data_IF_347093575522
#
_entry.id   IF_347093575522
#
_cell.length_a   1.000
_cell.length_b   1.000
_cell.length_c   1.000
_cell.angle_alpha   90.00
_cell.angle_beta   90.00
_cell.angle_gamma   90.00
#
_symmetry.space_group_name_H-M   'P 1'
#
loop_
_entity.id
_entity.type
_entity.pdbx_description
1 polymer ?
#
# COMPACT_ATOMS: atom_id res chain seq x y z
N UNK A 1 -41.98 -47.39 -2.95
CA UNK A 1 -41.37 -45.94 -3.17
C UNK A 1 -40.74 -45.46 -4.78
N UNK A 2 -41.19 -44.47 -4.85
CA UNK A 2 -40.26 -44.13 -6.45
C UNK A 2 -38.97 -44.31 -6.42
N UNK A 3 -38.07 -45.22 -8.05
CA UNK A 3 -36.82 -45.52 -8.27
C UNK A 3 -35.73 -44.15 -7.83
N UNK A 4 -36.14 -42.97 -8.25
CA UNK A 4 -35.68 -41.57 -7.74
C UNK A 4 -35.56 -41.59 -6.51
N UNK A 5 -36.53 -41.84 -5.51
CA UNK A 5 -35.69 -41.85 -3.99
C UNK A 5 -34.58 -43.09 -3.93
N UNK A 6 -35.04 -44.17 -4.11
CA UNK A 6 -34.01 -44.99 -3.62
C UNK A 6 -32.74 -44.41 -4.34
N UNK A 7 -32.00 -44.24 -5.50
CA UNK A 7 -31.20 -43.91 -6.31
C UNK A 7 -30.41 -42.46 -4.87
N UNK A 8 -31.34 -41.94 -4.58
CA UNK A 8 -30.96 -40.91 -4.03
C UNK A 8 -30.43 -41.14 -2.96
N UNK A 9 -30.88 -41.58 -1.88
CA UNK A 9 -31.16 -42.36 -1.01
C UNK A 9 -29.74 -43.24 -0.85
N UNK A 10 -29.02 -43.76 -1.56
CA UNK A 10 -28.12 -44.51 -1.52
C UNK A 10 -26.70 -43.03 -2.02
N UNK A 11 -27.36 -42.67 -3.15
CA UNK A 11 -26.26 -41.11 -3.32
C UNK A 11 -25.74 -40.19 -1.99
N UNK A 12 -26.43 -39.79 -0.76
CA UNK A 12 -26.70 -39.23 0.37
C UNK A 12 -25.86 -40.23 1.80
N UNK A 13 -26.46 -41.25 1.20
CA UNK A 13 -25.28 -42.45 2.49
C UNK A 13 -23.85 -42.54 1.61
N UNK A 14 -23.48 -42.58 0.35
CA UNK A 14 -22.43 -42.56 0.25
C UNK A 14 -21.39 -40.92 0.73
N UNK A 15 -22.06 -40.51 0.33
CA UNK A 15 -21.77 -38.64 0.41
C UNK A 15 -21.39 -38.68 1.80
N UNK A 16 -22.32 -38.53 2.45
CA UNK A 16 -22.76 -38.76 4.32
C UNK A 16 -21.15 -39.57 4.82
N UNK A 17 -21.17 -41.03 4.38
CA UNK A 17 -20.45 -41.41 4.43
C UNK A 17 -19.06 -40.97 4.38
N UNK A 18 -18.52 -40.55 3.26
CA UNK A 18 -17.38 -39.99 2.54
C UNK A 18 -17.08 -39.41 3.99
N UNK A 19 -18.04 -38.07 3.93
CA UNK A 19 -17.66 -36.76 4.58
C UNK A 19 -17.38 -37.15 5.98
N UNK A 20 -18.29 -38.05 6.87
CA UNK A 20 -18.23 -38.70 8.33
C UNK A 20 -16.47 -38.67 7.87
N UNK A 21 -16.36 -40.08 7.80
CA UNK A 21 -14.60 -40.68 7.18
C UNK A 21 -13.93 -39.40 7.11
N UNK A 22 -13.83 -38.89 6.01
CA UNK A 22 -12.91 -37.25 5.58
C UNK A 22 -12.75 -36.16 7.18
N UNK A 23 -13.85 -35.95 7.70
CA UNK A 23 -13.76 -35.61 8.63
C UNK A 23 -13.22 -36.50 9.80
N UNK A 24 -13.63 -37.59 10.65
CA UNK A 24 -12.79 -38.34 11.35
C UNK A 24 -11.37 -38.15 11.44
N UNK A 25 -10.38 -38.25 9.72
CA UNK A 25 -9.14 -38.18 9.55
C UNK A 25 -8.38 -36.94 9.60
N UNK A 26 -8.96 -35.54 9.18
CA UNK A 26 -8.93 -34.71 8.16
C UNK A 26 -8.89 -33.95 9.22
N UNK A 27 -9.92 -33.77 10.63
CA UNK A 27 -9.96 -32.56 11.48
C UNK A 27 -8.69 -33.05 12.60
N UNK A 28 -7.80 -32.35 13.20
CA UNK A 28 -6.91 -33.17 14.37
C UNK A 28 -7.78 -32.79 15.25
N UNK A 29 -7.28 -33.72 16.97
CA UNK A 29 -7.60 -34.24 17.45
C UNK A 29 -7.71 -32.76 18.85
N UNK A 30 -7.41 -31.75 18.48
CA UNK A 30 -7.54 -30.44 19.18
C UNK A 30 -7.61 -29.13 18.46
N UNK A 31 -8.76 -29.77 17.20
CA UNK A 31 -9.19 -27.99 16.37
C UNK A 31 -10.45 -28.15 16.96
N UNK A 32 -10.36 -26.96 17.05
CA UNK A 32 -11.64 -25.84 18.26
C UNK A 32 -11.54 -25.52 19.22
N UNK A 33 -10.62 -26.38 19.99
CA UNK A 33 -10.58 -25.91 21.82
C UNK A 33 -10.15 -24.81 21.59
N UNK A 34 -9.66 -23.83 20.99
CA UNK A 34 -9.14 -22.67 21.41
C UNK A 34 -10.37 -21.92 20.09
N UNK A 35 -10.54 -22.51 19.24
CA UNK A 35 -11.07 -21.31 18.24
C UNK A 35 -11.40 -22.38 16.86
N UNK A 36 -11.45 -21.54 16.19
CA UNK A 36 -11.40 -22.47 14.64
C UNK A 36 -10.10 -22.74 13.90
N UNK A 37 -9.10 -23.64 14.69
CA UNK A 37 -7.65 -24.33 14.31
C UNK A 37 -7.20 -24.86 15.48
N UNK A 38 -6.05 -25.59 14.93
CA UNK A 38 -5.57 -27.00 15.29
C UNK A 38 -5.36 -26.06 17.00
N UNK A 39 -5.33 -26.53 18.24
CA UNK A 39 -4.70 -25.45 19.49
C UNK A 39 -3.58 -26.21 19.29
N UNK A 40 -3.05 -27.46 19.41
CA UNK A 40 -1.79 -28.29 19.38
C UNK A 40 -0.52 -27.15 17.83
N UNK A 41 -0.95 -26.34 17.35
CA UNK A 41 -0.02 -25.57 16.63
C UNK A 41 0.38 -24.34 17.10
N UNK A 42 0.02 -23.99 18.78
CA UNK A 42 0.78 -22.95 19.06
C UNK A 42 2.14 -23.64 19.74
N UNK A 43 1.99 -24.97 20.60
CA UNK A 43 3.12 -25.43 20.80
C UNK A 43 4.22 -25.79 19.84
N UNK A 44 3.79 -26.32 18.70
CA UNK A 44 4.47 -26.88 17.54
C UNK A 44 5.23 -25.54 16.62
N UNK A 45 5.02 -24.41 16.91
CA UNK A 45 5.31 -23.45 16.84
C UNK A 45 6.21 -23.02 18.00
N UNK A 46 5.72 -22.43 18.83
CA UNK A 46 6.49 -22.47 19.71
C UNK A 46 7.72 -23.20 19.93
N UNK A 47 7.78 -24.38 19.79
CA UNK A 47 9.10 -25.26 19.73
C UNK A 47 10.10 -25.45 18.49
N UNK A 48 9.85 -24.10 17.82
CA UNK A 48 10.63 -24.33 16.83
C UNK A 48 11.83 -23.35 17.28
N UNK A 49 12.69 -23.22 16.79
CA UNK A 49 14.34 -22.91 17.19
C UNK A 49 14.07 -21.07 16.42
N UNK A 50 14.48 -20.32 17.54
CA UNK A 50 14.35 -18.64 16.99
C UNK A 50 15.29 -18.78 16.25
N UNK A 51 14.99 -18.24 15.17
CA UNK A 51 16.02 -17.55 14.05
C UNK A 51 16.18 -16.04 13.75
N UNK A 52 14.81 -15.41 14.55
CA UNK A 52 15.15 -14.22 14.48
C UNK A 52 15.76 -13.46 15.72
N UNK A 53 16.24 -12.50 16.01
CA UNK A 53 16.60 -11.82 17.12
C UNK A 53 16.17 -10.48 17.89
N UNK A 54 15.08 -9.82 16.73
CA UNK A 54 14.32 -9.01 17.25
C UNK A 54 15.43 -7.47 17.14
N UNK A 55 14.44 -6.66 17.46
CA UNK A 55 15.33 -4.82 17.01
C UNK A 55 15.93 -4.81 19.00
N UNK A 56 15.41 -5.30 19.56
CA UNK A 56 16.38 -4.65 21.10
C UNK A 56 17.65 -5.06 21.11
N UNK A 57 18.15 -6.87 20.91
CA UNK A 57 19.07 -7.48 20.66
C UNK A 57 19.95 -6.55 19.78
N UNK A 58 19.58 -6.42 18.73
CA UNK A 58 20.47 -5.71 17.19
C UNK A 58 20.89 -3.83 18.28
N UNK A 59 19.95 -3.32 18.73
CA UNK A 59 20.24 -1.95 19.52
C UNK A 59 20.98 -2.25 20.57
N UNK A 60 21.25 -3.13 21.34
CA UNK A 60 22.17 -3.36 22.96
C UNK A 60 23.78 -3.30 21.90
N UNK A 61 24.05 -3.89 21.09
CA UNK A 61 25.21 -3.88 19.83
C UNK A 61 25.37 -2.87 19.52
N UNK A 62 24.57 -2.26 18.79
CA UNK A 62 24.15 -1.23 18.37
C UNK A 62 23.72 0.09 17.97
N UNK A 63 23.74 0.64 19.31
CA UNK A 63 22.93 1.78 19.76
C UNK A 63 22.80 3.38 18.81
N UNK A 64 23.82 3.67 18.16
CA UNK A 64 24.36 4.78 17.42
C UNK A 64 22.98 4.77 16.13
N UNK A 65 23.29 3.22 15.67
CA UNK A 65 22.27 3.18 14.16
C UNK A 65 20.59 2.76 14.62
N UNK A 66 20.61 1.88 15.48
CA UNK A 66 19.42 2.07 16.24
C UNK A 66 18.82 3.16 16.52
N UNK A 67 19.59 4.45 16.94
CA UNK A 67 18.59 5.58 17.56
C UNK A 67 18.68 6.54 15.69
N UNK A 68 19.21 6.19 15.58
CA UNK A 68 19.34 6.92 13.69
C UNK A 68 17.79 5.93 12.90
N UNK A 69 17.71 4.83 13.08
CA UNK A 69 16.58 4.31 12.56
C UNK A 69 15.41 4.70 13.23
N UNK A 70 15.24 4.86 14.36
CA UNK A 70 13.86 4.79 15.32
C UNK A 70 13.59 6.14 15.64
N UNK A 71 14.59 6.89 15.45
CA UNK A 71 13.86 8.51 14.91
C UNK A 71 13.79 8.62 13.21
N UNK A 72 13.65 7.81 13.15
CA UNK A 72 13.78 8.21 11.37
C UNK A 72 12.02 7.44 10.83
N UNK A 73 12.32 7.75 8.96
CA UNK A 73 10.67 7.07 8.41
C UNK A 73 10.45 5.32 8.52
N UNK A 74 11.83 4.66 8.73
CA UNK A 74 12.27 3.63 8.42
C UNK A 74 11.77 2.87 10.00
N UNK A 75 11.63 3.43 11.08
CA UNK A 75 11.65 3.02 12.47
C UNK A 75 10.67 1.94 12.61
N UNK A 76 9.38 1.79 11.66
CA UNK A 76 8.57 0.70 11.88
C UNK A 76 9.04 -0.71 10.93
N UNK A 77 10.16 -0.59 10.50
CA UNK A 77 10.74 -1.80 9.56
C UNK A 77 11.59 -2.17 10.70
N UNK A 78 11.72 -3.47 10.31
CA UNK A 78 12.84 -4.17 11.76
C UNK A 78 14.14 -4.49 10.75
N UNK A 79 15.21 -4.33 11.75
CA UNK A 79 16.28 -4.43 11.11
C UNK A 79 16.43 -5.80 10.26
N UNK A 80 15.92 -6.74 10.06
CA UNK A 80 16.42 -8.01 9.87
C UNK A 80 15.33 -8.49 8.95
N UNK A 81 14.16 -7.69 8.44
CA UNK A 81 13.51 -6.73 6.91
C UNK A 81 14.54 -6.77 6.10
N UNK A 82 15.51 -6.23 5.99
CA UNK A 82 16.53 -5.64 5.14
C UNK A 82 18.41 -6.98 5.40
N UNK A 83 18.07 -6.89 6.85
CA UNK A 83 19.23 -7.83 6.85
C UNK A 83 18.90 -9.44 6.95
N UNK A 84 17.45 -9.79 7.30
CA UNK A 84 17.58 -11.32 7.49
C UNK A 84 17.50 -11.79 8.83
N UNK A 85 17.45 -13.00 9.04
CA UNK A 85 17.12 -13.80 10.07
C UNK A 85 18.34 -13.52 10.90
N UNK A 86 18.72 -13.15 11.95
CA UNK A 86 20.05 -12.97 12.50
C UNK A 86 20.35 -13.23 14.35
N UNK A 87 19.90 -14.21 14.34
CA UNK A 87 20.05 -14.91 15.79
C UNK A 87 21.34 -15.46 15.95
N UNK A 88 21.90 -16.06 14.72
CA UNK A 88 23.23 -16.53 14.52
C UNK A 88 24.76 -15.42 14.68
N UNK A 89 24.02 -14.18 14.48
CA UNK A 89 24.89 -12.81 14.08
C UNK A 89 24.94 -12.77 15.56
N UNK A 90 24.13 -12.62 16.78
CA UNK A 90 23.56 -12.43 18.13
C UNK A 90 24.67 -13.34 18.74
N UNK A 91 24.17 -14.40 18.83
CA UNK A 91 25.26 -15.18 19.14
C UNK A 91 27.06 -15.75 19.02
N UNK A 92 26.93 -15.01 18.02
CA UNK A 92 28.98 -14.91 17.14
C UNK A 92 29.16 -13.98 16.06
N UNK A 93 28.73 -12.66 16.43
CA UNK A 93 28.89 -11.48 15.61
C UNK A 93 30.25 -11.81 14.55
N UNK A 94 31.61 -12.36 14.99
CA UNK A 94 32.43 -12.34 14.28
C UNK A 94 32.60 -13.11 13.22
N UNK A 95 31.66 -14.07 13.45
CA UNK A 95 31.64 -15.73 12.65
C UNK A 95 30.23 -15.57 11.73
N UNK A 96 29.23 -14.78 12.28
CA UNK A 96 27.76 -14.58 10.70
C UNK A 96 27.60 -12.98 11.21
N UNK A 97 28.31 -12.44 9.52
CA UNK A 97 27.96 -10.97 9.16
C UNK A 97 26.62 -11.15 8.40
N UNK A 98 25.27 -10.33 9.04
CA UNK A 98 24.62 -9.76 8.43
C UNK A 98 24.92 -9.34 6.94
N UNK A 99 24.10 -9.79 6.00
CA UNK A 99 23.79 -9.52 4.46
C UNK A 99 23.04 -7.97 4.76
N UNK A 100 23.94 -7.34 3.62
CA UNK A 100 23.40 -5.98 3.59
C UNK A 100 22.31 -5.69 2.17
N UNK A 101 21.23 -5.24 1.80
CA UNK A 101 21.31 -5.25 0.57
C UNK A 101 21.93 -3.65 -0.11
N UNK A 102 23.02 -4.16 -0.96
CA UNK A 102 23.47 -3.23 -2.07
C UNK A 102 22.93 -2.98 -3.09
N UNK A 103 22.46 -3.76 -3.76
CA UNK A 103 22.19 -3.85 -5.11
C UNK A 103 20.57 -2.83 -5.05
N UNK A 104 20.12 -2.54 -6.25
CA UNK A 104 19.05 -1.53 -5.94
C UNK A 104 17.77 -2.39 -6.37
N UNK A 105 18.02 -3.77 -6.51
CA UNK A 105 16.35 -4.60 -6.69
C UNK A 105 15.59 -4.78 -5.37
N UNK A 106 16.23 -4.73 -4.07
CA UNK A 106 15.61 -4.84 -2.71
C UNK A 106 14.75 -3.49 -2.62
N UNK A 107 14.88 -2.83 -2.20
CA UNK A 107 14.30 -1.31 -1.91
C UNK A 107 12.74 -1.37 -2.67
N UNK A 108 12.61 -1.39 -4.13
CA UNK A 108 11.74 -1.50 -4.90
C UNK A 108 10.76 -2.25 -4.59
N UNK A 109 11.22 -3.56 -3.75
CA UNK A 109 9.88 -4.21 -3.42
C UNK A 109 8.45 -3.61 -2.48
N UNK A 110 9.18 -2.61 -1.72
CA UNK A 110 8.49 -1.71 -1.12
C UNK A 110 7.91 -0.37 -1.73
N UNK A 111 9.23 0.38 -2.49
CA UNK A 111 9.28 1.33 -3.00
C UNK A 111 9.31 1.51 -4.30
N UNK A 112 8.65 0.39 -5.39
CA UNK A 112 8.31 0.41 -6.46
C UNK A 112 6.91 0.59 -6.68
N UNK A 113 6.16 1.43 -7.16
CA UNK A 113 4.77 1.32 -7.94
C UNK A 113 4.18 0.37 -7.49
N UNK A 114 2.80 0.19 -6.98
CA UNK A 114 1.96 -0.39 -6.63
C UNK A 114 1.00 0.23 -6.36
N UNK A 115 -0.75 0.13 -6.84
CA UNK A 115 -1.41 0.94 -7.09
C UNK A 115 -2.55 0.17 -5.64
N UNK A 116 -1.98 -0.40 -5.24
CA UNK A 116 -2.78 -0.95 -3.57
C UNK A 116 -2.27 -0.17 -2.90
N UNK A 117 -1.20 0.36 -2.69
CA UNK A 117 -0.53 1.42 -1.93
C UNK A 117 -1.19 2.33 -0.93
N UNK A 118 -0.75 2.63 0.15
CA UNK A 118 -1.76 3.97 0.49
C UNK A 118 -1.22 5.39 -0.48
N UNK A 119 -2.23 6.23 -0.50
CA UNK A 119 -1.38 7.69 -1.06
C UNK A 119 -0.64 8.43 -0.37
N UNK A 120 0.36 9.06 -0.76
CA UNK A 120 1.72 9.37 0.39
C UNK A 120 2.30 8.43 0.67
N UNK A 121 2.38 6.68 0.29
CA UNK A 121 3.68 6.19 0.34
C UNK A 121 4.69 6.34 -0.36
N UNK A 122 5.71 6.93 -0.05
CA UNK A 122 6.91 6.83 -1.36
C UNK A 122 7.25 5.99 -2.18
N UNK A 123 6.71 5.92 -3.33
CA UNK A 123 7.07 5.13 -4.66
C UNK A 123 7.53 5.56 -5.71
N UNK A 124 8.02 5.00 -6.44
CA UNK A 124 9.12 5.27 -7.48
C UNK A 124 9.08 4.27 -8.74
N UNK A 125 8.43 4.95 -9.89
CA UNK A 125 8.53 4.00 -11.09
C UNK A 125 10.38 3.65 -10.74
N UNK A 126 10.97 2.20 -11.12
CA UNK A 126 12.20 1.95 -10.63
C UNK A 126 12.59 2.17 -12.60
N UNK A 127 11.95 1.65 -12.91
CA UNK A 127 12.81 1.71 -14.62
C UNK A 127 12.83 3.55 -14.96
N UNK A 128 12.38 4.77 -14.19
CA UNK A 128 12.73 5.90 -14.77
C UNK A 128 13.75 6.68 -13.82
N UNK A 129 13.43 5.89 -12.34
CA UNK A 129 14.01 6.85 -11.58
C UNK A 129 15.45 6.88 -11.02
N UNK A 130 16.13 7.21 -11.88
CA UNK A 130 18.04 7.02 -11.66
C UNK A 130 18.21 5.59 -12.42
N UNK A 131 17.74 5.02 -13.51
CA UNK A 131 18.26 4.02 -13.98
C UNK A 131 19.52 3.42 -13.43
N UNK A 132 19.46 1.67 -13.07
CA UNK A 132 20.85 1.34 -13.20
C UNK A 132 21.95 1.69 -11.61
N UNK A 133 21.61 2.83 -10.97
CA UNK A 133 21.95 3.63 -9.86
C UNK A 133 21.52 2.68 -8.33
N UNK A 134 22.09 2.22 -7.84
CA UNK A 134 22.02 1.70 -6.68
C UNK A 134 21.00 2.44 -5.63
N UNK A 135 20.14 2.57 -4.63
CA UNK A 135 19.20 3.97 -3.99
C UNK A 135 20.17 3.95 -2.89
N UNK A 136 21.29 3.18 -2.59
CA UNK A 136 22.01 3.56 -1.50
C UNK A 136 22.99 4.37 -1.56
N UNK A 137 22.98 5.19 -2.80
CA UNK A 137 24.47 6.10 -3.30
C UNK A 137 23.86 7.38 -2.98
N UNK A 138 22.47 8.00 -3.19
CA UNK A 138 21.51 8.80 -2.60
C UNK A 138 20.88 8.13 -1.43
N UNK A 139 20.16 7.51 -0.80
CA UNK A 139 19.75 7.50 0.51
C UNK A 139 20.15 6.81 1.26
N UNK A 140 20.27 7.47 2.77
CA UNK A 140 20.41 6.85 3.87
C UNK A 140 19.17 5.65 4.39
N UNK A 141 19.69 3.86 4.29
CA UNK A 141 18.44 2.87 4.78
C UNK A 141 18.19 3.44 6.22
N UNK A 142 18.91 3.21 7.00
CA UNK A 142 18.56 3.46 8.15
C UNK A 142 17.83 4.91 8.29
N UNK A 143 18.15 5.94 7.97
CA UNK A 143 17.52 7.23 8.00
C UNK A 143 17.11 8.17 6.41
N UNK A 144 16.43 7.18 5.62
CA UNK A 144 15.53 7.75 4.11
C UNK A 144 15.04 8.93 3.83
N UNK A 145 15.73 9.70 3.74
CA UNK A 145 14.80 11.44 3.76
C UNK A 145 15.24 11.88 2.06
N UNK A 146 14.21 12.10 1.34
CA UNK A 146 14.24 12.20 -0.04
C UNK A 146 15.27 13.40 0.29
N UNK A 147 16.59 13.95 -0.57
CA UNK A 147 17.22 14.54 -0.84
C UNK A 147 16.84 16.05 -0.62
N UNK A 148 15.82 16.29 -1.27
CA UNK A 148 15.05 17.21 -1.53
C UNK A 148 13.44 16.89 -1.17
N UNK A 149 12.99 17.90 -0.73
CA UNK A 149 11.47 17.58 -0.53
C UNK A 149 10.93 17.72 -2.33
N UNK A 150 10.00 16.78 -1.79
CA UNK A 150 9.25 16.59 -3.21
C UNK A 150 8.25 17.78 -3.89
N UNK A 151 9.38 18.54 -5.22
CA UNK A 151 8.81 19.69 -6.09
C UNK A 151 7.42 19.56 -6.92
N UNK A 152 7.12 17.74 -7.20
CA UNK A 152 5.77 17.72 -7.92
C UNK A 152 4.38 16.81 -6.76
N UNK A 153 3.88 17.02 -7.26
CA UNK A 153 2.55 16.26 -6.26
C UNK A 153 2.95 14.65 -6.63
N UNK A 154 2.93 14.15 -8.10
CA UNK A 154 3.11 13.10 -8.58
C UNK A 154 3.92 12.29 -7.43
N UNK A 155 5.32 12.75 -6.91
CA UNK A 155 5.98 12.03 -6.03
C UNK A 155 5.04 11.58 -5.15
N UNK A 156 3.80 11.98 -4.61
CA UNK A 156 3.13 11.40 -3.31
C UNK A 156 1.93 11.24 -3.82
N UNK A 157 1.75 11.20 -4.69
CA UNK A 157 0.27 11.28 -5.25
C UNK A 157 0.30 10.71 -6.74
N UNK A 158 1.10 9.57 -7.05
CA UNK A 158 1.70 9.00 -7.93
C UNK A 158 0.40 8.19 -8.56
N UNK A 159 -0.52 7.50 -7.84
CA UNK A 159 -1.90 7.01 -8.59
C UNK A 159 -2.72 8.07 -8.90
N UNK A 160 -2.72 9.48 -8.30
CA UNK A 160 -3.91 10.65 -8.80
C UNK A 160 -2.92 10.81 -9.91
N UNK A 161 -2.01 11.07 -10.00
CA UNK A 161 -1.38 11.73 -11.47
C UNK A 161 -1.36 10.93 -12.29
N UNK A 162 -1.20 9.41 -12.32
CA UNK A 162 -1.69 8.59 -13.57
C UNK A 162 -2.60 8.67 -14.11
N UNK A 163 -3.53 8.18 -12.95
CA UNK A 163 -5.01 8.36 -13.69
C UNK A 163 -5.44 9.86 -14.23
N UNK A 164 -4.60 10.87 -13.80
CA UNK A 164 -5.46 12.30 -14.15
C UNK A 164 -4.65 12.43 -15.68
N UNK A 165 -3.73 11.53 -15.90
CA UNK A 165 -2.60 12.07 -16.90
C UNK A 165 -4.08 11.21 -18.07
N UNK A 166 -4.59 10.03 -18.03
CA UNK A 166 -5.43 9.76 -18.50
C UNK A 166 -6.78 10.29 -18.89
N UNK A 167 -7.16 10.97 -18.08
CA UNK A 167 -8.10 11.92 -18.40
C UNK A 167 -7.71 13.39 -19.28
N UNK A 168 -9.74 13.91 -19.70
CA UNK A 168 -10.00 14.96 -19.93
C UNK A 168 -8.78 16.08 -19.12
N UNK A 169 -8.50 16.15 -18.15
CA UNK A 169 -8.05 17.37 -17.36
C UNK A 169 -6.55 16.94 -17.60
N UNK A 170 -5.91 16.07 -18.34
CA UNK A 170 -4.49 15.65 -18.05
C UNK A 170 -3.40 17.06 -18.14
N UNK A 171 -3.98 17.91 -18.86
CA UNK A 171 -3.29 19.14 -19.20
C UNK A 171 -3.50 20.12 -17.97
N UNK A 172 -4.03 20.35 -17.41
CA UNK A 172 -4.68 21.43 -15.82
C UNK A 172 -3.75 20.75 -14.67
N UNK A 173 -3.18 21.99 -14.01
CA UNK A 173 -2.57 21.59 -13.30
C UNK A 173 -2.97 21.15 -12.09
N UNK A 174 -2.87 20.36 -10.94
CA UNK A 174 -3.33 19.51 -9.76
C UNK A 174 -3.84 21.14 -8.80
N UNK A 175 -2.61 22.34 -8.73
CA UNK A 175 -2.85 23.57 -8.33
C UNK A 175 -4.07 24.08 -8.63
N UNK A 176 -4.05 24.37 -9.78
CA UNK A 176 -5.81 24.91 -10.33
C UNK A 176 -6.78 24.69 -9.52
N UNK A 177 -6.78 23.63 -9.02
CA UNK A 177 -7.98 22.91 -8.70
C UNK A 177 -7.76 23.06 -6.77
N UNK A 178 -6.48 22.51 -6.39
CA UNK A 178 -6.09 22.40 -4.92
C UNK A 178 -5.20 23.17 -4.55
N UNK A 179 -5.89 24.40 -3.50
CA UNK A 179 -4.94 25.01 -2.61
C UNK A 179 -3.81 24.48 -1.62
N UNK A 180 -2.30 24.19 -2.24
CA UNK A 180 -1.30 23.61 -1.28
C UNK A 180 -0.43 24.44 -0.51
N UNK A 181 -0.33 24.42 0.54
CA UNK A 181 0.71 24.99 1.26
C UNK A 181 2.01 24.00 1.67
N UNK A 182 3.22 24.64 1.50
CA UNK A 182 4.14 24.03 1.61
C UNK A 182 4.38 22.71 2.91
N UNK A 183 3.85 23.30 3.46
CA UNK A 183 3.78 22.05 5.04
C UNK A 183 3.34 21.02 4.43
N UNK A 184 2.45 21.03 3.44
CA UNK A 184 2.12 19.56 3.21
C UNK A 184 2.99 18.59 2.10
N UNK A 185 3.76 18.83 1.78
CA UNK A 185 5.12 18.34 1.39
C UNK A 185 5.73 18.31 2.11
N UNK A 186 5.92 18.70 3.33
CA UNK A 186 6.95 18.36 4.30
C UNK A 186 6.12 17.29 5.93
N UNK A 187 5.30 17.71 5.72
CA UNK A 187 4.03 16.78 7.16
C UNK A 187 2.65 17.01 6.57
N UNK A 188 1.97 16.05 5.66
CA UNK A 188 0.96 16.25 4.95
C UNK A 188 -0.51 15.68 5.90
N UNK A 189 0.12 15.52 7.20
CA UNK A 189 -1.10 14.95 8.22
C UNK A 189 -1.00 16.55 8.38
N UNK A 190 -0.37 17.39 8.79
CA UNK A 190 -0.58 18.65 9.75
C UNK A 190 -1.33 19.81 8.38
N UNK A 191 -1.32 19.36 7.56
CA UNK A 191 -1.49 20.41 6.06
C UNK A 191 -2.36 20.02 4.81
N UNK A 192 -3.74 20.01 5.00
CA UNK A 192 -4.41 19.03 4.01
C UNK A 192 -4.74 19.87 2.85
N UNK A 193 -4.76 19.39 1.62
CA UNK A 193 -5.23 20.40 0.48
C UNK A 193 -6.31 20.74 0.08
N UNK A 194 -6.76 21.85 0.06
CA UNK A 194 -8.52 22.19 -0.46
C UNK A 194 -9.05 21.65 -1.57
N UNK A 195 -9.83 21.67 -1.48
CA UNK A 195 -11.00 21.32 -3.31
C UNK A 195 -11.94 22.28 -3.10
N UNK A 196 -12.16 22.65 -4.35
CA UNK A 196 -13.10 23.41 -4.91
C UNK A 196 -14.73 23.48 -3.76
N UNK A 197 -15.02 24.21 -3.20
CA UNK A 197 -16.40 24.23 -2.63
C UNK A 197 -17.86 24.62 -3.63
N UNK A 198 -17.46 25.08 -4.32
CA UNK A 198 -18.30 26.14 -5.25
C UNK A 198 -18.95 25.55 -6.91
N UNK A 199 -19.70 25.42 -7.27
CA UNK A 199 -20.29 25.10 -8.39
C UNK A 199 -19.64 25.80 -9.59
N UNK A 200 -19.21 27.30 -9.23
CA UNK A 200 -19.05 28.44 -10.05
C UNK A 200 -17.40 28.13 -10.14
N UNK A 201 -16.94 27.56 -9.50
CA UNK A 201 -15.43 27.27 -9.94
C UNK A 201 -14.87 26.34 -11.02
N UNK A 202 -15.86 25.04 -10.97
CA UNK A 202 -15.93 24.13 -12.23
C UNK A 202 -16.37 24.77 -13.00
N UNK A 203 -17.95 25.54 -13.18
CA UNK A 203 -18.52 26.64 -14.27
C UNK A 203 -17.34 27.38 -14.95
N UNK A 204 -16.23 28.25 -14.82
CA UNK A 204 -15.14 28.67 -15.72
C UNK A 204 -14.73 28.08 -16.30
N UNK A 205 -15.07 26.87 -16.95
CA UNK A 205 -14.31 26.14 -17.90
C UNK A 205 -15.91 25.09 -18.49
N UNK A 206 -16.48 24.68 -17.65
CA UNK A 206 -18.08 23.74 -18.02
C UNK A 206 -19.06 24.54 -18.17
N UNK A 207 -19.48 25.51 -17.73
CA UNK A 207 -20.54 26.65 -18.50
C UNK A 207 -20.65 26.68 -19.84
N UNK A 208 -21.69 26.81 -20.30
CA UNK A 208 -22.42 27.11 -21.69
C UNK A 208 -21.82 28.24 -22.23
N UNK A 209 -21.52 29.10 -21.64
CA UNK A 209 -20.96 30.55 -21.54
C UNK A 209 -19.59 30.38 -21.87
N UNK A 210 -19.17 29.51 -20.72
CA UNK A 210 -17.55 29.42 -20.62
C UNK A 210 -16.47 29.56 -21.62
N UNK A 211 -15.27 29.98 -21.91
CA UNK A 211 -14.41 30.12 -22.86
C UNK A 211 -13.73 28.83 -22.94
N UNK A 212 -13.42 27.98 -23.89
CA UNK A 212 -12.78 27.08 -23.94
C UNK A 212 -12.70 26.39 -24.95
N UNK A 213 -12.03 24.84 -25.02
CA UNK A 213 -11.73 24.16 -26.57
C UNK A 213 -13.50 23.87 -27.03
N UNK A 214 -13.33 23.75 -27.91
CA UNK A 214 -15.15 22.70 -28.26
C UNK A 214 -15.42 21.52 -28.01
N UNK A 215 -14.31 20.59 -27.34
CA UNK A 215 -14.47 19.37 -26.84
C UNK A 215 -14.74 19.16 -25.12
N UNK A 216 -14.44 20.62 -24.90
CA UNK A 216 -15.01 20.49 -23.10
C UNK A 216 -16.21 20.74 -23.04
N UNK A 217 -16.76 19.26 -22.41
CA UNK A 217 -17.89 19.27 -21.75
C UNK A 217 -18.63 20.01 -21.15
N UNK A 218 -19.90 20.79 -21.95
CA UNK A 218 -20.77 22.05 -21.24
C UNK A 218 -22.06 21.50 -20.40
N UNK A 219 -22.16 22.00 -19.37
CA UNK A 219 -23.07 22.01 -18.44
C UNK A 219 -23.94 23.47 -18.35
N UNK A 220 -25.55 23.39 -18.17
CA UNK A 220 -25.78 24.60 -17.11
C UNK A 220 -26.07 24.58 -16.02
N UNK A 221 -25.05 25.41 -15.54
CA UNK A 221 -25.27 25.19 -13.87
C UNK A 221 -26.62 25.69 -12.78
N UNK A 222 -27.61 26.03 -14.03
CA UNK A 222 -28.87 26.44 -13.41
C UNK A 222 -29.78 24.81 -13.15
N UNK A 223 -29.77 24.01 -13.56
CA UNK A 223 -30.38 23.15 -13.97
C UNK A 223 -29.18 21.62 -13.41
N UNK A 224 -27.80 21.49 -13.75
CA UNK A 224 -27.33 20.34 -13.50
C UNK A 224 -26.66 19.85 -12.08
N UNK A 225 -27.02 19.32 -11.37
CA UNK A 225 -26.58 19.07 -10.14
C UNK A 225 -26.94 20.00 -8.58
N UNK A 226 -28.02 20.76 -8.82
CA UNK A 226 -28.48 21.79 -7.92
C UNK A 226 -28.10 21.98 -6.43
N UNK A 227 -28.21 20.97 -6.06
CA UNK A 227 -27.81 20.14 -4.50
C UNK A 227 -26.15 20.06 -3.85
N UNK A 228 -25.60 19.57 -5.59
CA UNK A 228 -24.23 18.99 -4.91
C UNK A 228 -22.96 19.98 -5.45
N UNK A 229 -21.64 20.15 -5.36
CA UNK A 229 -20.58 20.64 -6.17
C UNK A 229 -19.82 19.34 -7.13
N UNK A 230 -19.68 19.42 -8.00
CA UNK A 230 -19.16 18.77 -9.06
C UNK A 230 -17.95 17.63 -9.15
N UNK A 231 -17.43 17.84 -7.94
CA UNK A 231 -16.64 16.66 -7.57
C UNK A 231 -17.49 15.62 -6.52
N UNK A 232 -18.16 15.83 -6.18
CA UNK A 232 -19.39 14.80 -5.41
C UNK A 232 -19.86 13.32 -6.17
N UNK A 233 -20.10 14.22 -7.50
CA UNK A 233 -20.23 12.95 -8.42
C UNK A 233 -19.48 12.74 -9.87
N UNK A 234 -18.52 13.89 -9.78
CA UNK A 234 -17.35 13.65 -11.06
C UNK A 234 -15.88 13.72 -10.59
N UNK A 235 -15.62 12.70 -10.70
CA UNK A 235 -14.50 12.05 -10.33
C UNK A 235 -13.09 12.73 -11.19
N UNK A 236 -12.45 13.69 -11.18
CA UNK A 236 -11.87 15.17 -12.18
C UNK A 236 -10.29 14.19 -13.03
N UNK A 237 -9.93 13.36 -11.81
CA UNK A 237 -8.96 12.60 -12.27
C UNK A 237 -9.21 11.32 -13.02
N UNK A 238 -10.67 10.99 -13.41
CA UNK A 238 -10.75 9.40 -13.87
C UNK A 238 -10.91 10.11 -15.46
N UNK A 239 -10.55 9.07 -16.53
CA UNK A 239 -10.41 9.23 -17.40
C UNK A 239 -12.22 8.76 -17.93
N UNK A 240 -12.14 7.93 -17.20
CA UNK A 240 -13.72 7.87 -17.70
C UNK A 240 -14.83 8.86 -16.87
N UNK A 241 -15.88 9.73 -17.52
CA UNK A 241 -17.13 10.34 -17.04
C UNK A 241 -18.06 10.04 -17.06
N UNK A 242 -18.94 9.50 -15.83
CA UNK A 242 -20.22 8.78 -15.52
C UNK A 242 -20.49 10.14 -16.40
#
# INVERSE_FOLDING_TARGET
MPQQVNRLVVVFLILGGSLTVARHYMVPKTFGALGHYRAAAIDANASKPEVYAGHEACALCHPDIAKVHDEARHRSVACEVCHGAQAAHVESPADHKPPAPRQRGFCPLCHGYDPSRPTGFPQIDPVSHNPGRPCITCHNPHAPVPPHTPQECSACHGEIARTKALSKHTTVPCTTCHHVEETHKINPLLSTPTKPQTREFCGQCHAQGAKGAPDVARVDLSTHGERYVCWQCHYAHFPEVP
#
